data_IF_820820104138
#
_entry.id   IF_820820104138
#
_cell.length_a   1.000
_cell.length_b   1.000
_cell.length_c   1.000
_cell.angle_alpha   90.00
_cell.angle_beta   90.00
_cell.angle_gamma   90.00
#
_symmetry.space_group_name_H-M   'P 1'
#
loop_
_entity.id
_entity.type
_entity.pdbx_description
1 polymer ?
#
# COMPACT_ATOMS: atom_id res chain seq x y z
N UNK A 1 -6.65 23.58 -4.32
CA UNK A 1 -6.57 22.94 -5.56
C UNK A 1 -8.02 22.28 -5.73
N UNK A 2 -8.61 22.46 -7.15
CA UNK A 2 -9.66 21.93 -7.30
C UNK A 2 -10.05 20.34 -7.64
N UNK A 3 -9.04 19.98 -7.12
CA UNK A 3 -9.24 18.25 -8.25
C UNK A 3 -8.35 17.88 -7.40
N UNK A 4 -8.63 16.49 -6.44
CA UNK A 4 -8.16 15.62 -5.54
C UNK A 4 -8.71 14.24 -6.14
N UNK A 5 -7.92 12.98 -6.05
CA UNK A 5 -8.04 11.72 -6.05
C UNK A 5 -9.52 11.02 -4.45
N UNK A 6 -10.15 10.87 -4.70
CA UNK A 6 -11.38 10.80 -3.58
C UNK A 6 -11.03 9.30 -3.42
N UNK A 7 -11.74 8.19 -4.44
CA UNK A 7 -11.71 7.02 -3.70
C UNK A 7 -11.27 6.08 -5.36
N UNK A 8 -10.66 4.74 -4.86
CA UNK A 8 -10.77 3.98 -6.31
C UNK A 8 -10.59 2.77 -5.79
N UNK A 9 -11.22 2.09 -7.13
CA UNK A 9 -11.40 0.74 -6.36
C UNK A 9 -9.97 -0.24 -6.38
N UNK A 10 -9.79 -1.35 -5.76
CA UNK A 10 -8.61 -1.88 -5.77
C UNK A 10 -8.86 -3.47 -5.95
N UNK A 11 -9.08 -4.32 -7.41
CA UNK A 11 -9.73 -5.82 -7.44
C UNK A 11 -8.02 -6.62 -6.80
N UNK A 12 -9.38 -7.18 -6.18
CA UNK A 12 -8.40 -8.35 -4.95
C UNK A 12 -9.37 -9.89 -5.01
N UNK A 13 -8.25 -10.71 -4.42
CA UNK A 13 -9.31 -11.95 -4.40
C UNK A 13 -10.28 -12.32 -3.38
N UNK A 14 -9.46 -11.31 -2.14
CA UNK A 14 -10.40 -11.55 -1.08
C UNK A 14 -10.20 -10.23 -0.56
N UNK A 15 -11.79 -9.23 -0.29
CA UNK A 15 -11.42 -8.23 0.06
C UNK A 15 -11.25 -7.39 1.24
N UNK A 16 -11.75 -8.13 2.31
CA UNK A 16 -11.57 -8.15 3.39
C UNK A 16 -10.22 -8.18 4.12
N UNK A 17 -9.35 -9.52 3.60
CA UNK A 17 -8.18 -9.95 3.96
C UNK A 17 -7.22 -8.64 3.53
N UNK A 18 -7.19 -8.31 2.29
CA UNK A 18 -6.68 -7.33 1.97
C UNK A 18 -6.78 -5.91 2.20
N UNK A 19 -7.87 -5.21 2.64
CA UNK A 19 -8.00 -4.55 3.46
C UNK A 19 -7.28 -4.88 4.77
N UNK A 20 -7.57 -5.35 6.02
CA UNK A 20 -7.20 -5.54 7.01
C UNK A 20 -5.35 -5.92 6.95
N UNK A 21 -4.79 -6.22 5.87
CA UNK A 21 -3.40 -6.28 5.29
C UNK A 21 -2.76 -4.51 5.10
N UNK A 22 -3.73 -4.08 4.70
CA UNK A 22 -3.29 -2.66 3.98
C UNK A 22 -3.56 -1.68 5.02
N UNK A 23 -4.38 -2.00 5.92
CA UNK A 23 -4.26 -0.94 7.55
C UNK A 23 -3.28 -1.62 8.05
N UNK A 24 -3.15 -2.75 8.30
CA UNK A 24 -1.95 -2.86 9.44
C UNK A 24 -0.61 -2.64 8.63
N UNK A 25 0.05 -2.90 7.70
CA UNK A 25 1.07 -2.89 7.52
C UNK A 25 0.74 -0.82 7.36
N UNK A 26 0.28 0.12 7.18
CA UNK A 26 -0.09 1.35 7.27
C UNK A 26 -0.40 2.32 8.34
N UNK A 27 -0.96 1.34 9.18
CA UNK A 27 -0.71 1.63 10.38
C UNK A 27 -2.47 2.45 10.56
N UNK A 28 -3.41 2.03 9.69
CA UNK A 28 -4.39 2.77 9.80
C UNK A 28 -5.55 1.55 10.06
N UNK A 29 -6.96 1.85 10.23
CA UNK A 29 -7.95 1.51 10.43
C UNK A 29 -8.92 0.99 9.87
N UNK A 30 -9.49 -0.33 9.96
CA UNK A 30 -10.30 -0.92 8.99
C UNK A 30 -11.07 -1.26 9.72
N UNK A 31 -12.79 -0.72 9.31
CA UNK A 31 -13.85 -0.86 10.15
C UNK A 31 -14.90 -1.65 9.98
N UNK A 32 -14.28 -2.54 8.93
CA UNK A 32 -15.09 -3.66 8.25
C UNK A 32 -15.95 -2.95 6.98
N UNK A 33 -16.61 -3.93 6.37
CA UNK A 33 -17.05 -3.58 4.98
C UNK A 33 -18.31 -2.65 4.91
N UNK A 34 -18.44 -1.68 3.97
CA UNK A 34 -19.28 -0.90 3.47
C UNK A 34 -20.08 -1.00 1.64
N UNK A 35 -21.49 -1.75 1.83
CA UNK A 35 -21.80 -1.99 0.63
C UNK A 35 -21.23 -3.09 0.37
N UNK A 36 -20.56 -3.36 -1.27
CA UNK A 36 -19.92 -4.04 -1.99
C UNK A 36 -18.25 -3.80 -1.85
N UNK A 37 -18.03 -3.08 -0.79
CA UNK A 37 -16.33 -2.72 -0.44
C UNK A 37 -15.99 -2.94 0.90
N UNK A 38 -14.66 -3.44 0.47
CA UNK A 38 -14.05 -3.30 2.24
C UNK A 38 -12.75 -1.95 2.01
N UNK A 39 -13.47 -0.83 3.04
CA UNK A 39 -12.94 0.66 2.24
C UNK A 39 -11.88 0.85 3.33
N UNK A 40 -10.68 1.12 2.99
CA UNK A 40 -9.67 2.37 4.16
C UNK A 40 -9.63 3.27 3.65
N UNK A 41 -9.41 4.32 4.87
CA UNK A 41 -9.27 5.48 4.34
C UNK A 41 -7.94 5.91 4.24
N UNK A 42 -7.21 6.41 3.79
CA UNK A 42 -6.25 7.16 3.66
C UNK A 42 -5.87 8.34 3.85
N UNK A 43 -6.05 9.27 4.95
CA UNK A 43 -6.53 10.96 4.31
C UNK A 43 -7.35 11.14 4.05
N UNK A 44 -7.80 12.01 2.82
CA UNK A 44 -8.95 11.98 2.14
C UNK A 44 -9.32 11.14 1.15
N UNK A 45 -8.49 9.79 0.92
CA UNK A 45 -8.62 9.05 -0.33
C UNK A 45 -9.07 7.86 0.20
N UNK A 46 -10.16 7.04 -0.29
CA UNK A 46 -11.11 5.75 0.07
C UNK A 46 -10.12 5.01 -1.49
N UNK A 47 -9.79 3.72 -0.42
CA UNK A 47 -9.14 2.43 -1.23
C UNK A 47 -10.34 1.47 -1.17
N UNK A 48 -11.11 1.39 -1.70
CA UNK A 48 -12.09 0.34 -2.17
C UNK A 48 -11.71 -1.00 -2.40
N UNK A 49 -11.53 -1.98 -1.60
CA UNK A 49 -10.87 -3.17 -1.86
C UNK A 49 -12.37 -3.73 -2.27
N UNK A 50 -12.07 -4.77 -3.58
CA UNK A 50 -13.26 -5.51 -4.04
C UNK A 50 -12.90 -6.79 -4.40
N UNK A 51 -13.41 -7.72 -4.23
CA UNK A 51 -12.92 -9.33 -4.46
C UNK A 51 -13.50 -9.60 -6.22
N UNK A 52 -12.53 -9.98 -7.04
CA UNK A 52 -12.63 -10.65 -8.00
C UNK A 52 -11.65 -11.65 -7.81
N UNK A 53 -12.49 -12.52 -9.15
CA UNK A 53 -11.67 -13.82 -9.49
C UNK A 53 -10.44 -13.65 -10.12
N UNK A 54 -10.01 -12.92 -10.86
CA UNK A 54 -8.36 -13.13 -10.89
C UNK A 54 -8.18 -11.47 -11.28
N UNK A 55 -7.72 -10.48 -10.26
CA UNK A 55 -7.52 -9.03 -10.35
C UNK A 55 -6.54 -8.75 -11.21
N UNK A 56 -5.94 -7.39 -11.83
CA UNK A 56 -4.84 -7.68 -12.73
C UNK A 56 -4.28 -6.42 -11.39
N UNK A 57 -3.01 -6.60 -11.65
CA UNK A 57 -1.54 -6.01 -10.67
C UNK A 57 -2.01 -4.72 -10.98
N UNK A 58 -2.12 -3.80 -10.00
CA UNK A 58 -1.77 -2.35 -10.04
C UNK A 58 -0.52 -2.11 -9.35
N UNK A 59 0.40 -0.87 -9.93
CA UNK A 59 0.79 -0.16 -8.94
C UNK A 59 0.71 1.22 -8.83
N UNK A 60 0.87 1.21 -7.21
CA UNK A 60 0.45 2.67 -6.84
C UNK A 60 1.57 3.39 -5.66
N UNK A 61 1.69 4.27 -5.56
CA UNK A 61 2.65 4.71 -4.51
C UNK A 61 1.67 5.89 -3.60
N UNK A 62 2.58 6.33 -1.87
CA UNK A 62 2.39 6.81 -1.14
C UNK A 62 3.29 7.93 -0.75
N UNK A 63 3.00 8.81 -1.10
CA UNK A 63 4.03 10.14 -0.50
C UNK A 63 4.00 10.16 1.20
N UNK A 64 4.74 9.54 1.89
CA UNK A 64 4.79 9.91 3.43
C UNK A 64 5.85 10.60 4.17
N UNK A 65 5.90 10.96 4.90
CA UNK A 65 7.09 11.96 5.75
C UNK A 65 7.82 10.34 6.66
N UNK A 66 8.98 10.99 6.45
CA UNK A 66 10.47 10.19 7.25
C UNK A 66 9.66 9.62 8.43
N UNK A 67 8.86 9.74 9.00
CA UNK A 67 8.86 9.01 10.59
C UNK A 67 7.32 8.12 9.85
N UNK A 68 6.66 8.23 9.56
CA UNK A 68 5.80 7.20 8.46
C UNK A 68 6.50 6.23 7.90
N UNK A 69 7.36 7.03 7.22
CA UNK A 69 8.46 5.78 6.43
C UNK A 69 8.96 4.82 7.04
N UNK A 70 9.53 5.50 8.06
CA UNK A 70 10.36 4.16 9.30
C UNK A 70 9.41 3.69 9.79
N UNK A 71 8.37 4.25 10.29
CA UNK A 71 7.05 3.16 11.18
C UNK A 71 6.25 1.93 9.96
N UNK A 72 6.13 2.24 8.53
CA UNK A 72 5.66 1.20 8.01
C UNK A 72 6.63 0.08 7.42
N UNK A 73 7.96 0.45 7.52
CA UNK A 73 9.48 -0.19 7.25
C UNK A 73 9.06 -1.03 8.16
N UNK A 74 9.08 -0.84 9.35
CA UNK A 74 9.60 -1.41 10.55
C UNK A 74 8.44 -2.34 10.76
N UNK A 75 7.08 -2.59 10.30
CA UNK A 75 5.93 -3.42 10.53
C UNK A 75 6.30 -4.29 8.97
N UNK A 76 6.75 -3.30 7.95
CA UNK A 76 7.19 -4.57 6.96
C UNK A 76 8.24 -5.80 7.39
N UNK A 77 9.26 -5.09 8.14
CA UNK A 77 10.48 -6.23 8.32
C UNK A 77 10.02 -7.13 9.51
N UNK A 78 8.80 -6.43 10.16
CA UNK A 78 8.53 -7.31 11.65
C UNK A 78 7.30 -8.53 11.07
N UNK A 79 7.02 -8.27 9.89
CA UNK A 79 5.94 -9.30 9.19
C UNK A 79 6.80 -10.19 8.10
N UNK A 80 8.21 -10.02 8.17
CA UNK A 80 8.78 -11.02 7.28
C UNK A 80 8.65 -10.79 5.82
N UNK A 81 8.07 -9.55 5.30
CA UNK A 81 7.50 -9.35 3.86
C UNK A 81 9.09 -9.29 3.20
N UNK A 82 9.06 -9.61 2.04
CA UNK A 82 10.08 -9.02 1.00
C UNK A 82 9.81 -7.64 1.05
N UNK A 83 11.10 -6.82 0.36
CA UNK A 83 11.49 -5.85 0.01
C UNK A 83 12.18 -5.23 -0.58
N UNK A 84 11.88 -4.18 -1.62
CA UNK A 84 13.00 -3.64 -2.40
C UNK A 84 13.26 -2.12 -2.60
N UNK A 85 14.51 -1.94 -3.75
CA UNK A 85 14.79 -0.79 -3.80
C UNK A 85 13.89 -0.38 -5.28
N UNK A 86 13.43 -0.78 -5.90
CA UNK A 86 12.67 0.49 -7.05
C UNK A 86 11.59 -0.93 -7.61
N UNK A 87 11.43 -0.09 -8.61
CA UNK A 87 10.31 -1.44 -9.48
C UNK A 87 10.32 -2.73 -9.89
N UNK A 88 11.58 -2.64 -10.38
CA UNK A 88 12.72 -3.59 -10.96
C UNK A 88 13.38 -4.26 -10.21
N UNK A 89 13.19 -4.16 -8.99
CA UNK A 89 14.75 -4.86 -8.19
C UNK A 89 13.16 -4.62 -6.63
N UNK A 90 12.11 -5.47 -6.26
CA UNK A 90 11.17 -5.25 -5.84
C UNK A 90 12.07 -6.57 -4.64
N UNK A 91 12.83 -7.10 -4.61
CA UNK A 91 12.88 -8.31 -3.41
C UNK A 91 14.38 -8.19 -3.25
N UNK A 92 14.95 -7.28 -3.70
CA UNK A 92 16.57 -7.43 -3.43
C UNK A 92 16.75 -6.68 -1.52
N UNK A 93 16.03 -6.16 -0.90
CA UNK A 93 16.17 -6.35 0.35
C UNK A 93 16.39 -4.73 0.83
N UNK A 94 16.45 -4.17 0.17
CA UNK A 94 17.20 -2.78 -0.28
C UNK A 94 16.22 -1.59 0.03
N UNK A 95 16.35 -0.33 1.02
CA UNK A 95 16.11 1.03 0.16
C UNK A 95 16.24 1.40 -0.38
N UNK A 96 15.55 2.37 -1.38
CA UNK A 96 15.99 2.62 -2.47
C UNK A 96 16.00 4.40 -2.00
N UNK A 97 17.27 4.75 -2.66
CA UNK A 97 17.71 6.54 -2.54
C UNK A 97 17.65 6.91 -4.06
N UNK A 98 17.45 8.40 -3.98
CA UNK A 98 18.28 9.26 -4.63
C UNK A 98 17.95 10.96 -4.18
N UNK A 99 19.10 10.97 -3.53
CA UNK A 99 19.23 12.39 -2.81
C UNK A 99 18.62 12.35 -1.65
N UNK A 100 18.23 13.09 -1.04
CA UNK A 100 17.70 12.60 0.69
C UNK A 100 16.23 11.80 0.69
N UNK A 101 15.74 11.58 -0.31
CA UNK A 101 14.35 11.04 -1.18
C UNK A 101 14.88 8.89 -0.77
N UNK A 102 13.89 8.68 0.05
CA UNK A 102 13.87 7.34 -0.04
C UNK A 102 12.97 6.52 -0.49
N UNK A 103 12.69 5.62 -1.04
CA UNK A 103 11.62 5.11 -1.36
C UNK A 103 11.49 3.41 -1.41
N UNK A 104 10.76 2.69 -1.30
CA UNK A 104 10.39 1.28 -0.92
C UNK A 104 9.64 0.98 -1.29
N UNK A 105 9.64 -0.43 -2.12
CA UNK A 105 8.75 -1.40 -2.31
C UNK A 105 8.13 -2.58 -2.06
N UNK A 106 6.97 -3.03 -2.21
CA UNK A 106 6.91 -4.42 -1.91
C UNK A 106 5.36 -4.97 -2.40
N UNK A 107 4.91 -6.03 -2.01
CA UNK A 107 3.84 -6.74 -2.87
C UNK A 107 2.55 -7.56 -1.60
N UNK A 108 1.57 -6.77 -1.81
CA UNK A 108 0.11 -6.71 -1.03
C UNK A 108 -0.07 -8.63 -1.49
N UNK A 109 -1.49 -9.12 -0.57
CA UNK A 109 -1.23 -10.32 -0.65
C UNK A 109 -1.56 -10.85 -2.31
N UNK A 110 -2.10 -9.75 -2.90
CA UNK A 110 -2.41 -9.93 -4.10
C UNK A 110 -1.69 -9.76 -5.72
N UNK A 111 -0.33 -9.15 -4.87
CA UNK A 111 0.85 -9.07 -5.71
C UNK A 111 1.03 -7.48 -6.61
N UNK A 112 0.03 -6.79 -6.32
CA UNK A 112 0.38 -5.56 -6.28
C UNK A 112 1.31 -4.76 -5.68
N UNK A 113 1.55 -4.40 -6.26
CA UNK A 113 2.97 -3.29 -6.03
C UNK A 113 2.77 -2.24 -5.43
N UNK A 114 3.22 -1.82 -4.00
CA UNK A 114 2.86 -0.92 -3.19
C UNK A 114 4.15 -0.37 -3.06
N UNK A 115 4.70 1.19 -3.31
CA UNK A 115 5.31 1.93 -3.09
C UNK A 115 4.75 3.36 -1.81
N UNK A 116 6.26 3.71 -1.14
CA UNK A 116 6.49 4.31 -0.14
C UNK A 116 7.52 5.30 -0.08
N UNK A 117 7.40 6.60 -0.67
CA UNK A 117 8.47 7.35 -0.93
C UNK A 117 8.51 8.68 -0.43
N UNK A 118 9.95 9.26 0.07
CA UNK A 118 9.60 10.78 0.99
C UNK A 118 9.61 11.78 -0.02
N UNK A 119 9.08 12.85 0.38
CA UNK A 119 9.48 13.69 -1.04
C UNK A 119 9.43 13.66 -2.77
#
# INVERSE_FOLDING_TARGET
MGIQLDHMIVPVRDKEAAARFFARIFGLSYDGPMGPFAPVRVGSLTLDFDSHDDPAVLHYAFKVDEAAFDAIFGRIKAEGLRYGSGPFSLDDMKVGARGSRRALYFKDLDGHILEILTQ
#
